data_IF_621489912433
#
_entry.id   IF_621489912433
#
_cell.length_a   1.000
_cell.length_b   1.000
_cell.length_c   1.000
_cell.angle_alpha   90.00
_cell.angle_beta   90.00
_cell.angle_gamma   90.00
#
_symmetry.space_group_name_H-M   'P 1'
#
loop_
_entity.id
_entity.type
_entity.pdbx_description
1 polymer ?
#
# COMPACT_ATOMS: atom_id res chain seq x y z
N UNK A 1 28.09 25.40 -41.83
CA UNK A 1 27.35 24.38 -42.62
C UNK A 1 27.83 23.19 -43.15
N UNK A 2 27.77 21.96 -43.18
CA UNK A 2 28.26 21.05 -43.65
C UNK A 2 27.64 19.32 -42.43
N UNK A 3 26.97 19.03 -42.88
CA UNK A 3 26.28 17.73 -43.36
C UNK A 3 27.23 16.62 -43.19
N UNK A 4 26.87 15.39 -43.07
CA UNK A 4 27.34 14.04 -43.07
C UNK A 4 28.44 13.32 -42.27
N UNK A 5 27.59 12.42 -41.63
CA UNK A 5 28.12 11.13 -41.12
C UNK A 5 27.24 10.32 -41.49
N UNK A 6 27.60 9.75 -42.62
CA UNK A 6 27.27 8.24 -43.24
C UNK A 6 27.30 7.17 -43.08
N UNK A 7 26.58 5.98 -42.65
CA UNK A 7 27.20 4.30 -42.74
C UNK A 7 27.72 3.62 -41.95
N UNK A 8 28.05 3.00 -41.45
CA UNK A 8 26.62 1.33 -41.46
C UNK A 8 26.60 0.67 -40.10
N UNK A 9 25.51 -0.01 -39.36
CA UNK A 9 25.26 -1.08 -39.94
C UNK A 9 23.97 -2.10 -39.28
N UNK A 10 23.09 -2.29 -40.10
CA UNK A 10 22.06 -3.69 -39.94
C UNK A 10 21.85 -4.06 -38.58
N UNK A 11 20.68 -4.11 -37.96
CA UNK A 11 20.09 -4.96 -37.04
C UNK A 11 18.90 -5.27 -36.90
N UNK A 12 17.57 -5.57 -37.47
CA UNK A 12 15.89 -5.42 -37.04
C UNK A 12 15.78 -6.26 -36.03
N UNK A 13 14.70 -5.78 -35.12
CA UNK A 13 13.71 -7.01 -34.91
C UNK A 13 12.62 -6.49 -34.45
N UNK A 14 11.68 -6.41 -34.89
CA UNK A 14 10.15 -5.36 -34.61
C UNK A 14 9.19 -6.44 -33.55
N UNK A 15 8.65 -6.20 -32.65
CA UNK A 15 8.18 -7.04 -31.96
C UNK A 15 6.47 -6.56 -32.16
N UNK A 16 5.93 -7.17 -32.88
CA UNK A 16 4.63 -6.32 -33.09
C UNK A 16 3.21 -6.39 -32.31
N UNK A 17 3.09 -5.30 -31.81
CA UNK A 17 2.07 -5.22 -30.88
C UNK A 17 0.71 -5.80 -31.98
N UNK A 18 -0.40 -6.53 -31.54
CA UNK A 18 -1.65 -6.91 -32.05
C UNK A 18 -2.62 -6.23 -31.15
N UNK A 19 -2.99 -5.18 -31.22
CA UNK A 19 -4.32 -4.52 -30.33
C UNK A 19 -5.58 -5.23 -31.41
N UNK A 20 -6.25 -6.03 -30.50
CA UNK A 20 -7.72 -6.34 -31.37
C UNK A 20 -8.89 -5.65 -30.07
N UNK A 21 -9.31 -4.83 -30.57
CA UNK A 21 -10.25 -4.17 -30.27
C UNK A 21 -11.44 -4.91 -31.87
N UNK A 22 -12.31 -5.72 -31.15
CA UNK A 22 -13.49 -6.02 -31.69
C UNK A 22 -14.89 -5.84 -31.27
N UNK A 23 -15.80 -4.44 -31.47
CA UNK A 23 -16.59 -4.08 -31.58
C UNK A 23 -17.22 -5.21 -32.78
N UNK A 24 -18.67 -5.59 -32.16
CA UNK A 24 -19.54 -6.55 -33.22
C UNK A 24 -20.52 -6.99 -32.71
N UNK A 25 -21.79 -5.90 -33.28
CA UNK A 25 -23.15 -6.72 -32.90
C UNK A 25 -23.17 -6.75 -34.89
N UNK A 26 -23.63 -7.80 -35.27
CA UNK A 26 -24.29 -8.15 -36.65
C UNK A 26 -24.24 -10.17 -36.64
N UNK A 27 -25.76 -9.84 -36.98
CA UNK A 27 -25.99 -11.59 -36.93
C UNK A 27 -25.65 -12.15 -38.07
N UNK A 28 -25.86 -13.27 -37.72
CA UNK A 28 -26.43 -14.75 -38.44
C UNK A 28 -25.41 -15.81 -38.44
N UNK A 29 -26.81 -17.30 -37.91
CA UNK A 29 -26.73 -18.47 -37.57
C UNK A 29 -25.29 -19.27 -38.22
N UNK A 30 -25.38 -20.64 -37.40
CA UNK A 30 -25.26 -22.06 -37.56
C UNK A 30 -23.52 -22.67 -37.37
N UNK A 31 -23.77 -23.67 -36.50
CA UNK A 31 -22.83 -24.63 -36.69
C UNK A 31 -21.96 -24.67 -35.36
N UNK A 32 -22.39 -25.14 -34.33
CA UNK A 32 -21.56 -26.06 -32.99
C UNK A 32 -20.02 -26.40 -33.22
N UNK A 33 -20.01 -25.44 -32.33
CA UNK A 33 -18.51 -26.21 -31.40
C UNK A 33 -18.04 -25.98 -30.17
N UNK A 34 -17.50 -26.49 -29.16
CA UNK A 34 -17.57 -26.75 -27.68
C UNK A 34 -17.45 -24.86 -27.23
N UNK A 35 -18.14 -24.48 -26.14
CA UNK A 35 -18.07 -23.23 -25.07
C UNK A 35 -16.61 -23.39 -24.75
N UNK A 36 -15.89 -22.37 -25.16
CA UNK A 36 -14.85 -22.01 -24.21
C UNK A 36 -15.05 -22.28 -22.53
N UNK A 37 -14.41 -23.30 -21.93
CA UNK A 37 -14.76 -23.01 -20.58
C UNK A 37 -14.46 -21.70 -19.97
N UNK A 38 -15.10 -21.23 -19.20
CA UNK A 38 -14.63 -19.88 -18.65
C UNK A 38 -13.08 -20.38 -17.52
N UNK A 39 -12.25 -19.62 -18.28
CA UNK A 39 -11.36 -19.94 -17.36
C UNK A 39 -10.99 -19.41 -15.99
N UNK A 40 -11.52 -20.12 -15.02
CA UNK A 40 -11.81 -19.58 -13.51
C UNK A 40 -10.73 -18.29 -14.20
N UNK A 41 -11.30 -17.42 -13.26
CA UNK A 41 -10.22 -16.00 -13.35
C UNK A 41 -9.67 -16.42 -12.01
N UNK A 42 -8.62 -16.51 -12.25
CA UNK A 42 -7.46 -16.76 -11.09
C UNK A 42 -7.85 -16.16 -10.02
N UNK A 43 -8.30 -16.57 -8.68
CA UNK A 43 -8.61 -15.60 -7.61
C UNK A 43 -7.77 -14.98 -7.27
N UNK A 44 -7.51 -13.86 -6.97
CA UNK A 44 -6.41 -12.99 -6.86
C UNK A 44 -5.95 -13.27 -5.13
N UNK A 45 -4.50 -14.06 -5.09
CA UNK A 45 -4.41 -14.42 -3.48
C UNK A 45 -4.60 -13.12 -2.64
N UNK A 46 -6.07 -13.11 -1.97
CA UNK A 46 -5.65 -12.16 -0.91
C UNK A 46 -4.66 -12.21 0.19
N UNK A 47 -4.64 -11.66 0.45
CA UNK A 47 -3.21 -11.36 1.99
C UNK A 47 -3.77 -11.60 2.82
N UNK A 48 -3.32 -12.58 3.75
CA UNK A 48 -3.88 -13.14 5.07
C UNK A 48 -3.57 -11.97 6.33
N UNK A 49 -4.47 -11.93 6.77
CA UNK A 49 -3.91 -11.50 8.44
C UNK A 49 -3.01 -11.35 9.08
N UNK A 50 -2.38 -12.61 9.32
CA UNK A 50 -1.21 -12.95 9.95
C UNK A 50 0.10 -12.51 8.51
N UNK A 51 -0.05 -13.13 7.29
CA UNK A 51 0.92 -12.45 6.78
C UNK A 51 0.93 -10.37 6.54
N UNK A 52 0.04 -9.62 6.46
CA UNK A 52 -0.51 -8.29 6.64
C UNK A 52 0.29 -8.03 7.82
N UNK A 53 -0.24 -8.44 8.99
CA UNK A 53 0.43 -8.25 10.34
C UNK A 53 1.92 -8.42 10.49
N UNK A 54 2.53 -9.25 10.29
CA UNK A 54 4.10 -10.05 9.69
C UNK A 54 4.83 -8.34 9.23
N UNK A 55 4.10 -7.93 7.78
CA UNK A 55 4.85 -7.18 6.76
C UNK A 55 4.62 -5.33 7.75
N UNK A 56 3.51 -5.38 8.38
CA UNK A 56 3.21 -4.14 9.48
C UNK A 56 4.13 -3.97 10.02
N UNK A 57 4.51 -5.16 10.66
CA UNK A 57 4.93 -5.38 12.51
C UNK A 57 6.60 -5.25 12.20
N UNK A 58 6.94 -5.73 10.74
CA UNK A 58 8.67 -5.57 10.58
C UNK A 58 8.70 -4.14 9.67
N UNK A 59 7.63 -3.43 9.01
CA UNK A 59 7.83 -1.94 9.09
C UNK A 59 8.02 -0.94 10.27
N UNK A 60 7.29 -1.39 10.95
CA UNK A 60 7.54 -0.85 12.17
C UNK A 60 8.91 -1.25 13.18
N UNK A 61 9.31 -2.40 12.74
CA UNK A 61 10.92 -2.76 13.35
C UNK A 61 12.23 -1.91 12.26
N UNK A 62 11.61 -2.13 11.08
CA UNK A 62 13.16 -1.11 9.74
C UNK A 62 12.74 -0.01 10.36
N UNK A 63 11.13 0.75 10.75
CA UNK A 63 11.77 1.81 11.53
C UNK A 63 12.70 2.17 12.87
N UNK A 64 12.34 1.73 13.50
CA UNK A 64 13.18 1.61 14.44
C UNK A 64 14.31 1.27 14.73
N UNK A 65 14.49 0.68 13.99
CA UNK A 65 15.90 -0.24 13.36
C UNK A 65 16.93 0.85 12.79
N UNK A 66 16.15 1.38 11.87
CA UNK A 66 16.94 2.57 10.85
C UNK A 66 16.92 4.02 11.45
N UNK A 67 16.56 4.44 12.57
CA UNK A 67 16.83 5.65 13.39
C UNK A 67 15.44 6.43 13.45
N UNK A 68 14.42 5.46 12.67
CA UNK A 68 12.91 6.52 12.59
C UNK A 68 13.38 7.94 11.78
N UNK A 69 12.30 8.99 12.72
CA UNK A 69 12.49 10.34 12.41
C UNK A 69 14.14 10.88 12.92
N UNK A 70 14.90 11.24 12.55
CA UNK A 70 16.63 11.81 12.34
C UNK A 70 16.28 13.56 12.88
N UNK A 71 15.64 13.33 11.71
CA UNK A 71 15.04 14.97 11.85
C UNK A 71 13.80 15.56 12.47
N UNK A 72 14.42 16.59 12.85
CA UNK A 72 12.97 16.99 13.37
C UNK A 72 11.97 18.24 12.71
N UNK A 73 12.60 18.96 11.75
CA UNK A 73 12.09 19.74 10.87
C UNK A 73 10.73 19.17 9.99
N UNK A 74 9.70 19.99 9.79
CA UNK A 74 8.78 20.08 8.82
C UNK A 74 9.34 19.37 7.22
N UNK A 75 8.49 18.25 6.83
CA UNK A 75 8.92 17.65 5.60
C UNK A 75 10.06 16.81 5.45
N UNK A 76 10.88 16.57 6.27
CA UNK A 76 11.93 15.63 6.71
C UNK A 76 11.72 14.26 7.13
N UNK A 77 10.13 13.85 7.66
CA UNK A 77 10.02 12.48 8.00
C UNK A 77 8.93 12.06 7.10
N UNK A 78 8.36 12.60 6.36
CA UNK A 78 7.28 12.25 5.46
C UNK A 78 7.29 10.56 5.07
N UNK A 79 8.73 10.33 4.67
CA UNK A 79 8.48 8.99 3.22
C UNK A 79 8.59 8.09 4.31
N UNK A 80 9.09 8.08 5.68
CA UNK A 80 8.57 7.42 6.66
C UNK A 80 7.76 7.02 7.25
N UNK A 81 6.92 7.94 7.88
CA UNK A 81 5.29 7.96 7.92
C UNK A 81 4.73 7.56 6.48
N UNK A 82 4.54 7.57 5.17
CA UNK A 82 3.88 6.41 4.50
C UNK A 82 4.79 5.34 4.11
N UNK A 83 5.71 5.18 4.57
CA UNK A 83 6.71 3.97 4.57
C UNK A 83 5.39 2.80 5.92
N UNK A 84 5.44 3.54 6.90
CA UNK A 84 4.32 2.51 7.65
C UNK A 84 2.95 2.86 8.07
N UNK A 85 2.06 3.68 6.78
CA UNK A 85 1.24 3.87 6.43
C UNK A 85 0.44 2.77 5.16
N UNK A 86 1.54 2.79 4.52
CA UNK A 86 1.38 1.28 2.99
C UNK A 86 1.19 0.54 3.57
N UNK A 87 1.97 -0.57 4.52
CA UNK A 87 1.57 -1.67 4.99
C UNK A 87 0.49 -1.57 6.05
N UNK A 88 -0.26 -0.72 6.99
CA UNK A 88 -1.23 -0.78 7.83
C UNK A 88 -2.57 -0.32 6.93
N UNK A 89 -2.59 0.21 5.62
CA UNK A 89 -3.93 -0.09 4.60
C UNK A 89 -3.61 -1.41 3.91
N UNK A 90 -2.87 -2.17 3.76
CA UNK A 90 -2.83 -3.86 3.27
C UNK A 90 -3.65 -4.56 4.55
N UNK A 91 -3.11 -4.45 5.81
CA UNK A 91 -3.44 -4.94 7.23
C UNK A 91 -5.29 -4.36 7.51
N UNK A 92 -5.53 -3.30 7.22
CA UNK A 92 -6.78 -2.87 7.05
C UNK A 92 -7.77 -4.25 6.23
N UNK A 93 -7.02 -3.84 4.76
CA UNK A 93 -7.80 -4.75 3.82
C UNK A 93 -7.73 -6.15 4.14
N UNK A 94 -6.74 -6.56 5.47
CA UNK A 94 -7.01 -8.23 5.11
C UNK A 94 -7.71 -8.59 6.83
N UNK A 95 -7.70 -7.71 7.96
CA UNK A 95 -8.61 -7.24 8.60
C UNK A 95 -10.11 -7.38 8.19
N UNK A 96 -10.60 -6.26 7.31
CA UNK A 96 -11.98 -6.67 6.52
C UNK A 96 -12.34 -7.66 5.90
N UNK A 97 -11.24 -8.53 5.11
CA UNK A 97 -11.39 -9.52 5.08
C UNK A 97 -11.48 -10.75 5.66
N UNK A 98 -10.80 -10.63 6.43
CA UNK A 98 -11.40 -12.02 7.62
C UNK A 98 -12.87 -11.96 8.40
N UNK A 99 -12.83 -13.04 8.68
CA UNK A 99 -14.39 -13.65 9.00
C UNK A 99 -14.53 -14.68 10.24
N UNK A 100 -12.79 -15.30 10.89
CA UNK A 100 -12.88 -15.89 12.07
C UNK A 100 -13.12 -14.90 13.46
N UNK A 101 -13.10 -13.80 13.28
CA UNK A 101 -13.48 -12.71 14.35
C UNK A 101 -14.61 -11.81 14.34
N UNK A 102 -15.65 -11.31 14.52
CA UNK A 102 -16.55 -10.52 14.37
C UNK A 102 -15.88 -8.88 14.50
N UNK A 103 -16.25 -8.37 13.69
CA UNK A 103 -15.86 -7.25 13.20
C UNK A 103 -15.87 -5.84 14.19
N UNK A 104 -16.38 -6.23 15.70
CA UNK A 104 -15.90 -5.32 16.98
C UNK A 104 -14.81 -5.56 17.68
N UNK A 105 -13.96 -6.92 17.28
CA UNK A 105 -12.96 -6.99 17.48
C UNK A 105 -11.79 -6.27 17.30
N UNK A 106 -12.01 -5.72 16.06
CA UNK A 106 -11.25 -4.48 15.48
C UNK A 106 -11.22 -3.19 15.41
N UNK A 107 -11.89 -2.97 16.40
CA UNK A 107 -12.73 -1.67 16.37
C UNK A 107 -10.92 -0.77 16.67
N UNK A 108 -10.50 -1.40 17.90
CA UNK A 108 -9.42 -0.08 18.48
C UNK A 108 -8.45 -0.45 17.07
N UNK A 109 -7.90 -1.49 16.36
CA UNK A 109 -7.25 -1.91 15.51
C UNK A 109 -7.46 -0.65 14.25
N UNK A 110 -8.57 -0.58 13.87
CA UNK A 110 -9.50 0.60 12.97
C UNK A 110 -9.28 1.83 13.44
N UNK A 111 -9.37 2.14 14.87
CA UNK A 111 -9.39 3.50 15.17
C UNK A 111 -7.77 4.09 15.14
N UNK A 112 -6.93 3.35 15.69
CA UNK A 112 -5.10 3.62 15.24
C UNK A 112 -5.35 3.55 13.65
N UNK A 113 -5.69 3.21 12.48
CA UNK A 113 -5.41 3.54 11.12
C UNK A 113 -5.97 4.50 10.91
N UNK A 114 -7.25 4.58 11.36
CA UNK A 114 -7.79 5.84 11.19
C UNK A 114 -7.23 7.21 11.67
N UNK A 115 -6.53 7.14 12.76
CA UNK A 115 -5.74 7.70 13.20
C UNK A 115 -4.16 8.43 12.08
N UNK A 116 -3.81 6.68 11.76
CA UNK A 116 -2.54 7.15 11.09
C UNK A 116 -3.11 7.99 9.38
N UNK A 117 -4.46 7.68 9.14
CA UNK A 117 -4.89 7.95 8.04
C UNK A 117 -5.36 9.39 8.08
N UNK A 118 -5.44 9.62 9.07
CA UNK A 118 -5.94 11.48 9.67
C UNK A 118 -5.01 12.45 9.48
N UNK A 119 -3.70 11.60 10.25
CA UNK A 119 -2.12 12.41 10.07
C UNK A 119 -1.93 12.40 8.93
N UNK A 120 -1.50 11.26 8.15
CA UNK A 120 -1.52 11.67 6.58
C UNK A 120 -2.19 12.70 5.51
N UNK A 121 -3.66 12.59 5.84
CA UNK A 121 -4.68 13.04 4.85
C UNK A 121 -3.92 14.67 5.36
N UNK A 122 -3.21 15.64 6.20
CA UNK A 122 -2.33 16.85 6.42
C UNK A 122 -1.87 17.36 4.96
N UNK A 123 -1.47 15.94 4.39
CA UNK A 123 -0.75 16.63 3.25
C UNK A 123 0.87 16.50 3.42
N UNK A 124 1.26 16.85 4.02
CA UNK A 124 2.72 17.43 4.62
C UNK A 124 3.03 16.56 5.80
N UNK A 125 4.61 16.42 6.25
CA UNK A 125 5.12 16.59 7.60
C UNK A 125 5.37 17.52 8.28
N UNK A 126 4.55 17.84 9.51
CA UNK A 126 4.67 18.94 9.93
C UNK A 126 5.99 19.32 10.90
N UNK A 127 6.35 17.98 10.81
CA UNK A 127 7.57 18.25 11.89
C UNK A 127 7.42 17.51 13.43
N UNK A 128 8.91 17.58 14.28
CA UNK A 128 8.41 17.11 15.57
C UNK A 128 7.99 18.33 16.20
N UNK A 129 7.58 18.40 17.27
CA UNK A 129 7.34 20.01 18.29
C UNK A 129 8.42 20.59 19.03
N UNK A 130 8.37 21.60 18.26
CA UNK A 130 9.28 22.86 18.77
C UNK A 130 9.74 22.94 20.24
N UNK A 131 10.27 21.72 21.06
CA UNK A 131 10.98 22.21 22.27
C UNK A 131 9.15 22.23 23.49
N UNK A 132 9.64 21.22 24.56
CA UNK A 132 8.36 21.33 25.16
C UNK A 132 8.26 22.98 26.22
N UNK A 133 7.41 23.56 26.48
CA UNK A 133 7.33 25.15 27.19
C UNK A 133 5.90 24.71 27.66
N UNK A 134 5.43 24.45 26.97
CA UNK A 134 3.43 24.79 26.94
C UNK A 134 3.04 23.74 26.33
N UNK A 135 2.70 22.83 26.65
CA UNK A 135 1.44 21.29 26.04
C UNK A 135 2.77 20.56 25.18
N UNK A 136 2.60 19.29 24.67
CA UNK A 136 2.41 18.24 23.70
C UNK A 136 1.97 19.41 22.59
N UNK A 137 2.31 19.98 21.43
CA UNK A 137 1.57 20.20 20.18
C UNK A 137 1.84 18.78 19.37
N UNK A 138 1.15 17.93 19.83
CA UNK A 138 1.04 17.03 18.53
C UNK A 138 1.14 17.12 17.25
N UNK A 139 1.98 16.21 16.72
CA UNK A 139 2.00 17.05 15.27
C UNK A 139 0.88 15.74 14.48
N UNK A 140 0.84 16.26 13.54
CA UNK A 140 0.83 14.10 12.65
C UNK A 140 1.24 13.49 12.25
N UNK A 141 2.82 13.75 12.73
CA UNK A 141 3.66 12.76 13.15
C UNK A 141 3.61 11.79 13.93
N UNK A 142 3.49 12.54 15.22
CA UNK A 142 2.74 11.69 16.27
C UNK A 142 1.52 10.82 16.70
N UNK A 143 1.15 11.16 15.31
CA UNK A 143 -0.67 10.43 14.93
C UNK A 143 -0.39 9.43 14.29
N UNK A 144 0.50 9.84 13.11
CA UNK A 144 1.12 8.14 12.33
C UNK A 144 2.18 7.47 12.98
N UNK A 145 3.18 7.88 13.27
CA UNK A 145 3.97 6.91 14.16
C UNK A 145 3.58 6.50 15.38
N UNK A 146 3.09 7.25 16.36
CA UNK A 146 2.71 7.00 17.50
C UNK A 146 1.43 5.85 17.62
N UNK A 147 0.58 6.33 16.84
CA UNK A 147 -0.52 5.14 16.38
C UNK A 147 -0.02 3.76 15.83
N UNK A 148 0.95 4.10 14.68
CA UNK A 148 1.66 2.67 14.19
C UNK A 148 2.38 1.73 15.47
N UNK A 149 2.87 2.18 16.57
CA UNK A 149 3.57 1.57 17.03
C UNK A 149 2.16 0.74 17.92
N UNK A 150 1.62 1.88 18.94
CA UNK A 150 0.28 1.25 19.47
C UNK A 150 -0.20 0.07 18.67
N UNK A 151 -0.39 0.15 17.31
CA UNK A 151 -1.30 -0.87 16.63
C UNK A 151 -0.12 -2.05 16.49
N UNK A 152 1.13 -2.10 16.08
CA UNK A 152 1.81 -3.10 16.64
C UNK A 152 1.77 -3.98 17.81
N UNK A 153 1.79 -3.05 18.68
CA UNK A 153 1.55 -3.50 20.46
C UNK A 153 0.36 -4.28 20.37
N UNK A 154 -1.05 -3.54 20.01
CA UNK A 154 -2.02 -4.16 19.72
C UNK A 154 -2.39 -5.41 19.26
N UNK A 155 -1.75 -5.60 17.92
CA UNK A 155 -1.70 -7.18 17.37
C UNK A 155 -0.86 -8.12 18.18
N UNK A 156 -0.05 -7.83 19.00
CA UNK A 156 0.91 -8.98 19.31
C UNK A 156 0.03 -9.21 20.73
N UNK A 157 -0.92 -8.33 21.54
CA UNK A 157 -1.82 -8.53 22.49
C UNK A 157 -3.20 -9.22 21.81
N UNK A 158 -3.39 -9.20 20.71
CA UNK A 158 -4.64 -10.18 20.17
C UNK A 158 -4.58 -10.62 19.15
N UNK A 159 -3.51 -11.56 18.82
CA UNK A 159 -3.22 -12.68 18.34
C UNK A 159 -4.55 -13.74 18.24
N UNK A 160 -4.89 -13.35 16.33
CA UNK A 160 -6.05 -14.30 15.85
C UNK A 160 -5.08 -15.84 15.05
N UNK A 161 -5.84 -16.81 15.56
CA UNK A 161 -5.53 -18.08 14.88
C UNK A 161 -6.10 -18.58 13.39
#
# INVERSE_FOLDING_TARGET
>A
MGRHTWGKTVGALVLAVTVAAASGCSSSDDGGSGKPSATAAAKAKTVTVEAATTTFQDAVTAFDTDGGCLEQEPGTCWDQMMALMTPARDLREAMNEEKAVGADFWTEAYSLIDTMETGIAVGEDQGAPAGAATLPEATNRDDVLGSAHKLSDWLDQHPIA
#
